data_IF_490508443799
#
_entry.id   IF_490508443799
#
_cell.length_a   1.000
_cell.length_b   1.000
_cell.length_c   1.000
_cell.angle_alpha   90.00
_cell.angle_beta   90.00
_cell.angle_gamma   90.00
#
_symmetry.space_group_name_H-M   'P 1'
#
loop_
_entity.id
_entity.type
_entity.pdbx_description
1 polymer ?
#
# COMPACT_ATOMS: atom_id res chain seq x y z
N UNK A 1 35.73 46.87 12.01
CA UNK A 1 34.98 45.64 12.73
C UNK A 1 34.05 45.39 12.08
N UNK A 2 33.67 43.77 11.25
CA UNK A 2 32.72 43.80 10.15
C UNK A 2 30.94 43.03 11.21
N UNK A 3 30.08 42.98 10.37
CA UNK A 3 28.90 42.25 10.55
C UNK A 3 27.74 41.93 11.19
N UNK A 4 26.41 42.63 11.01
CA UNK A 4 25.37 41.32 10.89
C UNK A 4 24.14 42.28 10.13
N UNK A 5 24.12 41.79 8.37
CA UNK A 5 22.33 41.38 8.43
C UNK A 5 21.69 40.39 8.87
N UNK A 6 20.41 40.79 9.02
CA UNK A 6 19.61 39.78 9.48
C UNK A 6 18.50 39.46 8.44
N UNK A 7 18.38 38.39 7.89
CA UNK A 7 17.73 37.62 6.94
C UNK A 7 16.91 37.38 7.59
N UNK A 8 15.82 37.58 7.60
CA UNK A 8 14.29 36.27 7.91
C UNK A 8 13.96 35.68 6.55
N UNK A 9 13.95 34.49 7.33
CA UNK A 9 13.51 33.46 6.18
C UNK A 9 11.77 32.96 7.18
N UNK A 10 10.77 33.37 5.88
CA UNK A 10 9.61 32.88 6.13
C UNK A 10 9.73 31.21 5.22
N UNK A 11 9.16 29.98 5.73
CA UNK A 11 8.79 28.71 5.09
C UNK A 11 8.04 29.11 4.28
N UNK A 12 8.31 28.82 2.69
CA UNK A 12 7.20 28.56 2.35
C UNK A 12 6.07 27.73 2.50
N UNK A 13 4.92 27.39 2.67
CA UNK A 13 4.01 26.46 2.43
C UNK A 13 3.92 25.59 1.33
N UNK A 14 4.43 24.58 1.04
CA UNK A 14 3.88 24.19 -0.38
C UNK A 14 2.64 23.01 -0.40
N UNK A 15 1.63 23.55 -0.81
CA UNK A 15 0.37 22.59 -0.65
C UNK A 15 0.15 21.99 -2.12
N UNK A 16 0.48 20.19 -1.30
CA UNK A 16 0.04 19.23 -2.15
C UNK A 16 -1.22 19.08 -2.56
N UNK A 17 -1.60 19.41 -3.72
CA UNK A 17 -2.94 18.86 -4.63
C UNK A 17 -2.71 17.37 -4.59
N UNK A 18 -3.34 16.69 -4.71
CA UNK A 18 -3.73 15.00 -5.34
C UNK A 18 -4.63 15.09 -6.04
N UNK A 19 -4.88 15.63 -7.01
CA UNK A 19 -5.91 15.05 -8.33
C UNK A 19 -6.22 13.53 -8.42
N UNK A 20 -7.31 13.36 -8.49
CA UNK A 20 -8.03 11.87 -8.49
C UNK A 20 -8.01 11.58 -9.64
N UNK A 21 -6.35 10.69 -10.23
CA UNK A 21 -6.80 9.81 -11.78
C UNK A 21 -7.95 8.89 -12.16
N UNK A 22 -8.90 9.21 -12.54
CA UNK A 22 -9.72 7.89 -12.57
C UNK A 22 -9.56 7.01 -13.84
N UNK A 23 -8.83 5.81 -13.51
CA UNK A 23 -8.58 5.24 -14.52
C UNK A 23 -9.35 4.19 -15.00
N UNK A 24 -9.97 4.41 -16.06
CA UNK A 24 -11.06 3.34 -16.19
C UNK A 24 -10.75 2.19 -17.10
N UNK A 25 -11.01 0.63 -17.29
CA UNK A 25 -10.65 -0.24 -17.64
C UNK A 25 -11.46 -0.69 -18.69
N UNK A 26 -10.66 -0.36 -20.25
CA UNK A 26 -11.46 -0.48 -21.65
C UNK A 26 -10.73 -2.21 -21.64
N UNK A 27 -12.02 -3.28 -21.88
CA UNK A 27 -11.77 -4.38 -21.87
C UNK A 27 -11.05 -4.82 -23.74
N UNK A 28 -10.22 -5.52 -24.34
CA UNK A 28 -10.28 -5.90 -25.54
C UNK A 28 -11.06 -6.93 -25.70
N UNK A 29 -11.79 -6.34 -26.98
CA UNK A 29 -12.08 -7.32 -28.09
C UNK A 29 -11.24 -7.60 -28.83
N UNK A 30 -11.01 -9.24 -29.29
CA UNK A 30 -10.41 -9.73 -30.17
C UNK A 30 -11.65 -9.90 -31.57
N UNK A 31 -10.37 -9.39 -32.91
CA UNK A 31 -11.35 -9.29 -34.02
C UNK A 31 -11.01 -11.02 -34.43
N UNK A 32 -12.19 -11.52 -34.67
CA UNK A 32 -12.06 -12.76 -35.43
C UNK A 32 -12.60 -12.65 -36.86
N UNK A 33 -12.25 -13.17 -37.69
CA UNK A 33 -12.57 -13.47 -38.85
C UNK A 33 -11.10 -13.24 -39.95
N UNK A 34 -10.86 -14.07 -41.27
CA UNK A 34 -11.96 -14.94 -41.88
C UNK A 34 -11.28 -14.94 -43.12
N UNK A 35 -11.44 -16.23 -43.95
CA UNK A 35 -11.07 -17.13 -45.32
C UNK A 35 -9.51 -16.75 -45.63
N UNK A 36 -9.21 -18.13 -46.80
CA UNK A 36 -10.52 -19.12 -46.86
C UNK A 36 -9.04 -20.05 -48.52
N UNK A 37 -9.73 -21.15 -48.99
CA UNK A 37 -8.82 -22.39 -49.43
C UNK A 37 -8.30 -22.35 -50.76
N UNK A 38 -7.59 -22.94 -51.36
CA UNK A 38 -7.23 -23.52 -52.96
C UNK A 38 -6.40 -22.55 -53.25
N UNK A 39 -4.95 -24.49 -53.99
CA UNK A 39 -4.91 -24.02 -55.07
C UNK A 39 -3.55 -24.51 -55.23
N UNK A 40 -3.18 -25.87 -55.57
CA UNK A 40 -2.23 -26.53 -56.43
C UNK A 40 -1.28 -26.59 -56.95
N UNK A 41 -0.35 -27.96 -56.89
CA UNK A 41 0.45 -28.28 -57.72
C UNK A 41 1.92 -29.08 -57.31
N UNK A 42 2.56 -30.19 -56.81
CA UNK A 42 3.48 -31.16 -57.62
C UNK A 42 4.74 -30.39 -57.84
N UNK A 43 5.89 -30.88 -57.02
CA UNK A 43 6.91 -31.92 -57.93
C UNK A 43 8.05 -32.17 -57.08
N UNK A 44 8.51 -33.25 -57.38
CA UNK A 44 9.28 -33.90 -57.06
C UNK A 44 10.92 -33.81 -56.87
N UNK A 45 11.51 -34.17 -55.79
CA UNK A 45 13.06 -34.16 -55.53
C UNK A 45 14.14 -33.37 -55.17
N UNK A 46 14.45 -33.70 -53.51
CA UNK A 46 15.47 -33.20 -53.30
C UNK A 46 15.62 -34.18 -52.10
N UNK A 47 16.42 -35.08 -51.91
CA UNK A 47 17.37 -35.62 -50.51
C UNK A 47 18.33 -34.81 -50.47
N UNK A 48 18.31 -33.94 -49.42
CA UNK A 48 19.62 -33.30 -48.45
C UNK A 48 19.67 -33.93 -46.91
N UNK A 49 20.25 -34.99 -46.59
CA UNK A 49 21.07 -34.95 -45.45
C UNK A 49 21.17 -33.85 -45.16
N UNK A 50 20.44 -32.60 -44.53
CA UNK A 50 21.24 -31.90 -43.32
C UNK A 50 20.61 -32.22 -41.56
N UNK A 51 22.31 -32.70 -41.40
CA UNK A 51 22.04 -32.76 -39.80
C UNK A 51 22.20 -31.52 -38.99
N UNK A 52 20.96 -31.41 -38.75
CA UNK A 52 20.21 -30.33 -37.71
C UNK A 52 20.66 -31.12 -36.26
N UNK A 53 21.13 -30.33 -35.17
CA UNK A 53 21.53 -30.73 -33.59
C UNK A 53 19.51 -30.43 -33.88
N UNK A 54 19.70 -31.12 -33.10
CA UNK A 54 18.18 -31.30 -32.09
C UNK A 54 18.04 -30.45 -31.20
N UNK A 55 18.25 -29.38 -31.26
CA UNK A 55 17.65 -28.55 -30.21
C UNK A 55 16.38 -28.88 -29.51
N UNK A 56 16.44 -29.98 -28.64
CA UNK A 56 15.74 -29.95 -27.36
C UNK A 56 15.05 -28.82 -27.13
N UNK A 57 13.36 -28.15 -27.41
CA UNK A 57 13.24 -27.33 -25.96
C UNK A 57 13.12 -28.39 -25.06
N UNK A 58 14.41 -28.03 -24.19
CA UNK A 58 14.52 -28.19 -22.82
C UNK A 58 13.29 -27.37 -22.05
N UNK A 59 12.23 -27.78 -22.53
CA UNK A 59 11.17 -27.08 -21.90
C UNK A 59 11.24 -27.79 -20.34
N UNK A 60 11.78 -27.37 -19.51
CA UNK A 60 12.45 -27.61 -18.37
C UNK A 60 10.89 -26.66 -17.58
N UNK A 61 9.96 -27.42 -17.47
CA UNK A 61 8.92 -26.75 -17.12
C UNK A 61 9.23 -26.88 -15.39
N UNK A 62 9.66 -25.69 -15.06
CA UNK A 62 10.58 -25.02 -13.90
C UNK A 62 9.26 -25.14 -13.27
N UNK A 63 9.74 -26.38 -12.20
CA UNK A 63 8.61 -26.93 -10.79
C UNK A 63 8.04 -25.09 -10.63
N UNK A 64 6.77 -25.45 -9.65
CA UNK A 64 6.19 -24.05 -9.31
C UNK A 64 6.74 -23.26 -8.32
N UNK A 65 6.98 -22.50 -8.97
CA UNK A 65 8.04 -21.04 -7.81
C UNK A 65 6.80 -21.33 -5.91
N UNK A 66 7.09 -22.00 -5.52
CA UNK A 66 6.34 -22.13 -3.96
C UNK A 66 6.66 -20.82 -3.63
N UNK A 67 7.38 -19.76 -3.47
CA UNK A 67 7.47 -18.07 -3.11
C UNK A 67 6.26 -18.00 -4.02
N UNK A 68 5.41 -18.50 -5.02
CA UNK A 68 4.58 -17.43 -5.56
C UNK A 68 3.07 -17.95 -4.51
N UNK A 69 3.05 -18.96 -4.12
CA UNK A 69 1.69 -19.38 -3.38
C UNK A 69 2.04 -18.29 -2.07
N UNK A 70 3.00 -17.92 -1.40
CA UNK A 70 3.24 -17.67 -0.11
C UNK A 70 2.77 -15.72 -0.72
N UNK A 71 3.41 -15.22 -1.95
CA UNK A 71 3.25 -13.56 -1.91
C UNK A 71 1.94 -13.55 -2.45
N UNK A 72 0.99 -14.54 -3.09
CA UNK A 72 -0.43 -14.58 -3.32
C UNK A 72 -1.29 -13.99 -2.03
N UNK A 73 -1.04 -15.11 -0.83
CA UNK A 73 -1.72 -14.92 0.42
C UNK A 73 -1.09 -13.68 1.03
N UNK A 74 0.20 -12.99 0.85
CA UNK A 74 0.60 -11.80 1.60
C UNK A 74 -0.69 -10.67 1.13
N UNK A 75 -0.53 -10.60 -0.73
CA UNK A 75 -1.27 -9.69 -1.35
C UNK A 75 -2.90 -9.82 -0.74
N UNK A 76 -3.42 -10.86 -0.70
CA UNK A 76 -4.48 -10.77 -0.28
C UNK A 76 -4.72 -10.56 1.23
N UNK A 77 -4.27 -10.09 1.88
CA UNK A 77 -4.04 -9.97 3.53
C UNK A 77 -3.34 -8.32 3.22
N UNK A 78 -2.82 -8.11 2.52
CA UNK A 78 -2.21 -6.32 2.01
C UNK A 78 -3.72 -5.50 1.51
N UNK A 79 -4.55 -6.53 0.69
CA UNK A 79 -5.74 -5.60 0.14
C UNK A 79 -6.65 -5.37 1.32
N UNK A 80 -6.45 -5.84 2.54
CA UNK A 80 -7.82 -5.44 3.50
C UNK A 80 -6.71 -4.22 4.45
N UNK A 81 -5.77 -3.80 3.77
CA UNK A 81 -5.27 -3.23 4.80
C UNK A 81 -5.89 -1.56 4.52
N UNK A 82 -6.11 -1.39 3.36
CA UNK A 82 -6.58 0.31 3.22
C UNK A 82 -8.32 0.24 3.68
N UNK A 83 -8.69 -0.62 4.48
CA UNK A 83 -10.38 -0.50 4.18
C UNK A 83 -10.82 0.65 5.46
N UNK A 84 -9.90 1.08 6.39
CA UNK A 84 -10.44 2.07 7.57
C UNK A 84 -10.10 3.39 6.96
N UNK A 85 -9.06 3.34 6.05
CA UNK A 85 -8.45 4.55 5.14
C UNK A 85 -9.35 6.18 5.64
N UNK A 86 -10.15 5.75 5.11
CA UNK A 86 -11.89 6.71 4.72
C UNK A 86 -11.92 7.56 6.14
N UNK A 87 -12.48 6.23 6.65
CA UNK A 87 -13.25 6.59 8.32
C UNK A 87 -11.86 7.26 9.52
N UNK A 88 -10.69 6.78 9.13
CA UNK A 88 -10.20 7.78 9.80
C UNK A 88 -9.48 9.42 9.56
N UNK A 89 -9.70 9.42 8.52
CA UNK A 89 -9.30 10.60 7.88
C UNK A 89 -10.42 11.11 8.15
N UNK A 90 -11.87 11.03 7.83
CA UNK A 90 -13.14 11.43 8.63
C UNK A 90 -12.67 11.88 10.19
N UNK A 91 -12.76 11.10 10.99
CA UNK A 91 -12.89 11.19 12.25
C UNK A 91 -11.45 12.30 13.03
N UNK A 92 -10.62 12.22 12.18
CA UNK A 92 -9.54 13.08 12.77
C UNK A 92 -9.71 14.51 12.31
N UNK A 93 -10.93 14.94 11.17
CA UNK A 93 -11.39 16.19 10.39
C UNK A 93 -12.31 16.70 11.58
N UNK A 94 -13.12 15.83 12.03
CA UNK A 94 -14.28 15.88 12.89
C UNK A 94 -13.42 16.18 14.04
N UNK A 95 -12.56 15.81 14.83
CA UNK A 95 -11.62 15.62 16.10
C UNK A 95 -11.39 17.52 15.40
N UNK A 96 -10.69 17.70 14.36
CA UNK A 96 -10.12 19.01 14.43
C UNK A 96 -11.02 20.02 14.73
N UNK A 97 -12.18 19.76 13.77
CA UNK A 97 -13.29 20.92 13.75
C UNK A 97 -14.23 20.71 15.16
N UNK A 98 -13.79 19.87 15.99
CA UNK A 98 -14.79 19.90 17.35
C UNK A 98 -16.34 19.20 16.97
N UNK A 99 -16.48 18.29 15.70
CA UNK A 99 -17.90 17.81 15.31
C UNK A 99 -17.83 16.53 15.41
N UNK A 100 -18.27 15.57 16.11
CA UNK A 100 -19.07 14.35 15.95
C UNK A 100 -17.75 13.82 16.59
N UNK A 101 -17.82 14.19 17.98
CA UNK A 101 -16.40 13.88 19.24
C UNK A 101 -16.29 11.87 19.32
N UNK A 102 -17.69 12.38 19.58
CA UNK A 102 -17.30 10.58 20.40
C UNK A 102 -17.69 9.52 18.80
N UNK A 103 -18.38 9.73 18.16
CA UNK A 103 -18.15 9.02 16.60
C UNK A 103 -16.62 8.76 16.10
N UNK A 104 -16.29 10.18 16.22
CA UNK A 104 -14.95 10.41 16.13
C UNK A 104 -13.81 9.19 16.66
N UNK A 105 -14.18 9.16 17.78
CA UNK A 105 -13.38 8.53 19.07
C UNK A 105 -13.60 6.97 18.92
N UNK A 106 -14.81 6.97 18.75
CA UNK A 106 -15.27 5.12 18.16
C UNK A 106 -14.75 4.79 17.13
N UNK A 107 -14.32 5.78 16.05
CA UNK A 107 -14.07 5.11 14.29
C UNK A 107 -12.74 5.02 14.53
N UNK A 108 -12.09 5.52 15.43
CA UNK A 108 -10.39 5.61 15.99
C UNK A 108 -9.83 4.10 16.63
N UNK A 109 -10.98 4.14 17.11
CA UNK A 109 -10.47 2.87 17.70
C UNK A 109 -10.57 1.84 17.12
N UNK A 110 -12.16 1.59 16.32
CA UNK A 110 -12.03 0.37 15.47
C UNK A 110 -11.24 0.62 14.10
N UNK A 111 -10.67 1.06 13.60
CA UNK A 111 -9.49 1.28 12.88
C UNK A 111 -7.85 0.56 13.42
N UNK A 112 -8.05 1.30 14.62
CA UNK A 112 -6.79 0.30 15.49
C UNK A 112 -7.27 -0.50 15.62
N UNK A 113 -8.04 -1.36 16.15
CA UNK A 113 -8.30 -2.96 16.44
C UNK A 113 -8.08 -3.66 14.97
N UNK A 114 -8.65 -3.15 13.52
CA UNK A 114 -8.56 -3.61 12.30
C UNK A 114 -6.89 -3.49 12.00
N UNK A 115 -6.03 -2.68 12.73
CA UNK A 115 -4.45 -2.68 12.49
C UNK A 115 -3.98 -3.48 13.19
N UNK A 116 -4.06 -3.61 14.52
CA UNK A 116 -3.87 -4.88 15.42
C UNK A 116 -4.46 -6.25 14.66
N UNK A 117 -5.55 -6.51 14.42
CA UNK A 117 -6.04 -7.86 13.39
C UNK A 117 -5.09 -8.05 12.54
N UNK A 118 -4.64 -6.98 11.26
CA UNK A 118 -3.67 -7.36 10.40
C UNK A 118 -2.58 -7.85 10.83
N UNK A 119 -1.59 -7.43 12.09
CA UNK A 119 -0.56 -7.80 12.61
C UNK A 119 -0.79 -8.81 13.10
N UNK A 120 -1.93 -9.16 13.93
CA UNK A 120 -1.89 -10.65 14.03
C UNK A 120 -2.27 -11.98 12.67
N UNK A 121 -3.06 -11.21 11.72
CA UNK A 121 -2.92 -12.36 10.73
C UNK A 121 -1.62 -12.47 9.89
N UNK A 122 -0.91 -11.28 9.65
CA UNK A 122 0.76 -11.80 9.21
C UNK A 122 1.59 -12.51 10.13
N UNK A 123 1.22 -12.52 11.11
CA UNK A 123 1.76 -13.38 12.23
C UNK A 123 1.91 -15.27 11.92
N UNK A 124 0.25 -15.26 11.25
CA UNK A 124 0.24 -16.71 10.86
C UNK A 124 0.29 -16.69 9.27
N UNK A 125 0.96 -15.89 8.37
CA UNK A 125 1.53 -16.71 7.14
C UNK A 125 2.88 -16.86 7.28
N UNK A 126 3.11 -18.20 6.08
CA UNK A 126 3.96 -18.61 5.72
C UNK A 126 4.47 -17.55 4.77
N UNK A 127 5.80 -16.69 4.59
CA UNK A 127 6.57 -16.00 3.81
C UNK A 127 7.80 -16.67 3.80
N UNK A 128 8.45 -16.90 4.18
CA UNK A 128 9.86 -17.79 4.32
C UNK A 128 10.75 -18.15 3.02
N UNK A 129 9.91 -18.39 2.16
CA UNK A 129 10.50 -18.57 0.61
C UNK A 129 10.36 -17.31 -0.17
N UNK A 130 9.94 -15.71 0.12
CA UNK A 130 10.17 -14.63 -0.43
C UNK A 130 11.33 -14.03 0.35
N UNK A 131 11.69 -13.52 -1.09
CA UNK A 131 12.85 -12.39 -1.22
C UNK A 131 12.67 -11.13 -0.03
N UNK A 132 13.94 -10.91 1.23
CA UNK A 132 13.70 -9.78 2.31
C UNK A 132 12.59 -10.59 3.02
N UNK A 133 11.91 -11.37 3.68
CA UNK A 133 10.77 -11.38 3.61
C UNK A 133 10.49 -10.96 5.14
N UNK A 134 11.83 -11.27 6.11
CA UNK A 134 12.20 -10.51 7.72
C UNK A 134 11.30 -9.32 7.55
N UNK A 135 12.53 -8.45 6.67
CA UNK A 135 12.55 -6.81 6.21
C UNK A 135 10.93 -6.58 5.81
N UNK A 136 9.99 -7.15 5.51
CA UNK A 136 9.11 -6.96 4.99
C UNK A 136 7.89 -6.76 5.11
N UNK A 137 8.13 -7.85 6.41
CA UNK A 137 7.14 -8.47 7.80
C UNK A 137 7.20 -7.90 8.71
N UNK A 138 8.90 -7.18 8.84
CA UNK A 138 9.08 -6.23 10.01
C UNK A 138 8.49 -5.02 9.61
N UNK A 139 8.35 -4.36 8.28
CA UNK A 139 7.99 -2.97 8.20
C UNK A 139 6.49 -3.35 8.44
N UNK A 140 5.87 -3.73 7.64
CA UNK A 140 4.48 -4.07 7.46
C UNK A 140 3.80 -4.30 9.22
N UNK A 141 4.44 -4.73 10.45
CA UNK A 141 3.96 -4.88 11.55
C UNK A 141 4.31 -3.49 12.48
N UNK A 142 5.53 -2.71 12.21
CA UNK A 142 5.37 -1.48 12.72
C UNK A 142 4.95 -0.56 12.14
N UNK A 143 4.40 -0.77 10.60
CA UNK A 143 3.64 0.51 10.14
C UNK A 143 2.63 0.17 10.43
N UNK A 144 1.37 -1.02 10.66
CA UNK A 144 0.67 -1.20 11.66
C UNK A 144 0.33 -1.14 12.98
N UNK A 145 1.23 -1.65 13.78
CA UNK A 145 1.41 -0.91 15.27
C UNK A 145 1.77 0.49 15.67
N UNK A 146 2.32 0.87 14.75
CA UNK A 146 2.24 2.76 14.80
C UNK A 146 1.29 3.29 14.22
N UNK A 147 0.26 2.82 13.02
CA UNK A 147 -0.33 3.79 12.75
C UNK A 147 -1.81 3.16 13.81
N UNK A 148 -2.11 2.13 14.41
CA UNK A 148 -3.17 1.57 15.82
C UNK A 148 -2.69 2.78 16.73
N UNK A 149 -1.40 2.62 17.21
CA UNK A 149 -1.11 3.75 17.93
C UNK A 149 -1.40 5.09 17.87
N UNK A 150 -1.17 5.40 16.38
CA UNK A 150 -1.63 7.06 16.39
C UNK A 150 -3.33 7.09 16.40
N UNK A 151 -3.72 5.88 15.70
CA UNK A 151 -5.14 6.25 15.83
C UNK A 151 -5.99 6.12 17.47
N UNK A 152 -5.38 5.36 18.53
CA UNK A 152 -5.57 5.27 19.66
C UNK A 152 -5.31 7.15 20.38
N UNK A 153 -4.41 7.48 19.94
CA UNK A 153 -4.21 9.25 20.37
C UNK A 153 -4.85 9.45 19.65
N UNK A 154 -5.40 9.77 18.84
CA UNK A 154 -6.42 10.72 17.97
C UNK A 154 -7.79 10.17 18.91
N UNK A 155 -7.95 9.09 19.35
CA UNK A 155 -9.56 9.04 19.68
C UNK A 155 -9.13 9.15 21.36
N UNK A 156 -8.38 9.40 21.95
CA UNK A 156 -8.16 9.99 23.37
C UNK A 156 -7.79 11.87 22.99
N UNK A 157 -7.67 12.04 22.13
CA UNK A 157 -7.43 13.67 21.67
C UNK A 157 -8.64 14.02 21.73
N UNK A 158 -9.60 13.33 20.84
CA UNK A 158 -11.31 13.64 20.85
C UNK A 158 -11.55 13.46 21.89
N UNK A 159 -11.18 12.40 23.10
CA UNK A 159 -11.65 12.65 24.18
C UNK A 159 -11.75 14.01 25.04
N UNK A 160 -10.15 13.95 25.24
CA UNK A 160 -9.72 15.51 25.66
C UNK A 160 -10.71 16.91 25.11
N UNK A 161 -10.91 16.92 23.96
CA UNK A 161 -11.06 18.13 23.39
C UNK A 161 -12.90 18.12 23.80
N UNK A 162 -13.07 16.52 23.71
CA UNK A 162 -14.97 16.96 24.66
C UNK A 162 -15.19 17.58 25.97
N UNK A 163 -14.34 17.70 26.52
CA UNK A 163 -13.85 18.64 27.22
C UNK A 163 -14.32 19.91 27.59
N UNK A 164 -14.16 20.32 28.96
CA UNK A 164 -13.89 22.13 28.85
C UNK A 164 -13.18 22.67 28.50
N UNK A 165 -13.87 23.76 27.48
CA UNK A 165 -12.09 24.38 27.27
C UNK A 165 -11.18 23.55 26.18
N UNK A 166 -12.16 22.53 25.58
CA UNK A 166 -11.08 21.96 24.69
C UNK A 166 -11.22 22.02 23.38
N UNK A 167 -12.41 22.88 23.19
CA UNK A 167 -12.63 23.20 22.00
C UNK A 167 -12.92 24.94 21.42
N UNK A 168 -11.72 25.87 20.61
CA UNK A 168 -11.61 27.32 21.01
C UNK A 168 -12.41 27.55 19.26
N UNK A 169 -13.69 28.38 19.48
CA UNK A 169 -14.32 29.02 18.10
C UNK A 169 -14.55 27.38 17.20
N UNK A 170 -14.43 26.54 17.55
CA UNK A 170 -14.95 24.97 16.51
C UNK A 170 -13.40 25.07 16.20
N UNK A 171 -12.65 24.85 16.92
CA UNK A 171 -11.01 24.27 16.59
C UNK A 171 -10.60 23.61 18.15
N UNK A 172 -9.93 22.12 17.65
CA UNK A 172 -9.28 21.21 18.82
C UNK A 172 -8.25 21.70 19.08
N UNK A 173 -7.81 21.97 20.56
CA UNK A 173 -6.95 22.52 21.31
C UNK A 173 -5.66 21.26 20.45
N UNK A 174 -4.47 22.00 20.54
CA UNK A 174 -3.78 20.70 20.26
C UNK A 174 -3.16 20.38 21.90
N UNK A 175 -3.00 18.80 22.38
CA UNK A 175 -2.61 18.07 23.09
C UNK A 175 -1.52 17.58 23.10
N UNK A 176 -1.03 16.86 24.19
CA UNK A 176 -0.07 15.67 24.51
C UNK A 176 -0.56 14.93 23.36
N UNK A 177 -1.76 14.59 23.40
CA UNK A 177 -2.23 13.26 22.20
C UNK A 177 -1.92 13.48 21.10
N UNK A 178 -2.12 14.46 20.75
CA UNK A 178 -2.97 14.83 18.83
C UNK A 178 -0.99 15.16 18.34
N UNK A 179 -0.02 15.42 19.14
CA UNK A 179 1.17 15.76 18.82
C UNK A 179 1.73 13.99 18.99
N UNK A 180 1.54 12.92 19.79
CA UNK A 180 1.93 11.64 19.92
C UNK A 180 1.50 10.89 18.63
N UNK A 181 -0.16 11.04 18.32
CA UNK A 181 -0.76 10.96 16.96
C UNK A 181 0.17 10.92 16.24
N UNK A 182 0.82 12.35 16.15
CA UNK A 182 1.02 13.05 14.82
C UNK A 182 2.77 12.43 14.81
N UNK A 183 3.44 12.06 15.61
CA UNK A 183 4.36 11.04 15.72
C UNK A 183 4.50 9.67 15.38
N UNK A 184 3.80 9.22 15.54
CA UNK A 184 3.10 7.66 15.35
C UNK A 184 2.73 7.91 13.78
N UNK A 185 1.98 8.66 13.27
CA UNK A 185 1.34 8.86 11.75
C UNK A 185 2.92 8.84 11.21
N UNK A 186 4.00 8.93 11.08
CA UNK A 186 5.07 9.54 10.73
C UNK A 186 5.86 8.33 10.61
N UNK A 187 5.84 7.56 11.88
CA UNK A 187 6.93 6.68 12.21
C UNK A 187 6.01 5.28 10.93
N UNK A 188 4.61 5.36 11.13
CA UNK A 188 3.65 4.40 10.13
C UNK A 188 3.98 5.09 8.33
N UNK A 189 4.16 6.10 8.08
CA UNK A 189 4.32 6.58 7.23
C UNK A 189 5.56 5.89 6.28
N UNK A 190 6.62 6.16 7.12
CA UNK A 190 8.27 5.87 6.96
C UNK A 190 8.08 4.35 6.93
N UNK A 191 7.41 3.44 7.52
CA UNK A 191 7.46 2.33 7.19
C UNK A 191 6.67 1.56 6.67
N UNK A 192 5.45 2.11 6.23
CA UNK A 192 4.55 1.44 4.52
C UNK A 192 5.35 2.05 3.46
N UNK A 193 5.98 3.29 3.83
CA UNK A 193 7.07 3.43 2.39
C UNK A 193 7.88 2.61 2.22
N UNK A 194 8.77 1.93 3.23
CA UNK A 194 9.88 0.75 3.50
C UNK A 194 8.79 -0.53 3.25
N UNK A 195 7.90 -0.76 3.60
CA UNK A 195 6.81 -2.00 2.64
C UNK A 195 6.30 -1.98 1.43
N UNK A 196 6.09 -1.05 1.21
CA UNK A 196 5.59 -0.77 -0.21
C UNK A 196 6.64 -0.99 -1.49
N UNK A 197 8.01 -0.54 -1.12
CA UNK A 197 8.95 -0.51 -1.96
C UNK A 197 9.71 -2.39 -2.19
N UNK A 198 9.40 -2.71 -0.73
CA UNK A 198 9.59 -4.44 -0.72
C UNK A 198 8.97 -5.47 -1.43
N UNK A 199 7.55 -4.90 -0.87
CA UNK A 199 6.21 -5.25 -1.54
C UNK A 199 6.17 -5.53 -3.15
N UNK A 200 6.48 -4.48 -3.41
CA UNK A 200 6.17 -4.00 -5.12
C UNK A 200 7.06 -4.80 -5.90
N UNK A 201 8.64 -5.19 -5.35
CA UNK A 201 10.00 -5.35 -6.01
C UNK A 201 9.52 -7.46 -6.15
N UNK A 202 8.42 -8.14 -4.80
CA UNK A 202 7.68 -9.22 -5.08
C UNK A 202 6.82 -9.21 -6.13
N UNK A 203 5.85 -7.76 -6.16
CA UNK A 203 4.50 -8.11 -6.64
C UNK A 203 4.77 -8.00 -8.15
N UNK A 204 5.77 -7.54 -8.78
CA UNK A 204 6.16 -7.22 -10.22
C UNK A 204 6.84 -8.62 -10.72
N UNK A 205 7.63 -9.11 -9.40
CA UNK A 205 7.84 -10.79 -9.94
C UNK A 205 6.93 -11.74 -10.54
N UNK A 206 6.32 -11.29 -9.40
CA UNK A 206 5.00 -12.54 -9.71
C UNK A 206 3.73 -12.05 -10.14
N UNK A 207 3.56 -10.91 -11.03
CA UNK A 207 2.62 -10.40 -11.57
C UNK A 207 1.03 -10.08 -10.42
N UNK A 208 1.86 -9.69 -9.22
CA UNK A 208 0.46 -9.24 -8.23
C UNK A 208 0.30 -7.86 -8.54
N UNK A 209 -0.85 -7.22 -7.69
CA UNK A 209 -1.03 -6.04 -7.40
C UNK A 209 0.20 -5.37 -6.32
N UNK A 210 0.87 -4.02 -7.07
CA UNK A 210 1.56 -3.35 -6.46
C UNK A 210 0.77 -2.28 -5.90
N UNK A 211 1.36 -1.75 -4.63
CA UNK A 211 1.07 -1.10 -3.68
C UNK A 211 1.35 0.35 -3.27
N UNK A 212 0.38 1.17 -3.07
CA UNK A 212 1.04 2.62 -2.61
C UNK A 212 1.20 2.58 -0.92
N UNK A 213 1.88 3.28 -0.70
CA UNK A 213 2.24 3.39 0.99
C UNK A 213 1.82 4.08 1.82
N UNK A 214 0.05 4.58 1.36
CA UNK A 214 -1.01 4.98 1.49
C UNK A 214 -2.10 3.83 1.50
N UNK A 215 -1.95 2.73 0.67
CA UNK A 215 -2.77 1.67 0.78
C UNK A 215 -2.22 0.79 1.28
N UNK A 216 -0.80 0.34 2.45
CA UNK A 216 -0.25 0.09 3.07
C UNK A 216 -0.84 -0.08 4.84
#
# INVERSE_FOLDING_TARGET
>A
RGGKRTGSRLPLIAAVGVGIAVLGVGAGALLSGGGDDSGDKNDASSQVSATAPATEPSASSAAPDPARRQAVELDKLLADSGSSRASVIRAVADVKKCANLGQAAADLRDAAKQRGDLVTRLGGLSVDKLPEHAQLTGALTSAWKASASADQHYAAWADQVGGKNGCKKGQARGTSQAQAGNRQSGVASAQKSKAAGLWNAIASKYGLTQRQPTQL
#
